data_IF_671745296625
#
_entry.id   IF_671745296625
#
_cell.length_a   1.000
_cell.length_b   1.000
_cell.length_c   1.000
_cell.angle_alpha   90.00
_cell.angle_beta   90.00
_cell.angle_gamma   90.00
#
_symmetry.space_group_name_H-M   'P 1'
#
loop_
_entity.id
_entity.type
_entity.pdbx_description
1 polymer ?
#
# COMPACT_ATOMS: atom_id res chain seq x y z
N UNK A 1 29.67 -50.30 9.07
CA UNK A 1 28.54 -50.59 8.80
C UNK A 1 27.34 -50.32 9.44
N UNK A 2 26.85 -48.99 9.05
CA UNK A 2 25.15 -48.47 9.41
C UNK A 2 25.26 -47.96 8.85
N UNK A 3 24.51 -47.81 7.71
CA UNK A 3 24.49 -46.27 6.88
C UNK A 3 22.77 -45.94 6.91
N UNK A 4 22.85 -44.45 7.91
CA UNK A 4 21.77 -44.13 8.28
C UNK A 4 21.21 -43.68 6.46
N UNK A 5 20.28 -44.62 5.68
CA UNK A 5 19.46 -43.63 5.04
C UNK A 5 18.46 -43.06 5.12
N UNK A 6 18.61 -41.75 4.87
CA UNK A 6 17.50 -40.37 4.98
C UNK A 6 16.68 -40.63 3.91
N UNK A 7 15.16 -41.02 4.25
CA UNK A 7 14.09 -40.71 3.65
C UNK A 7 13.81 -39.30 2.79
N UNK A 8 14.24 -38.95 1.46
CA UNK A 8 13.69 -37.91 0.97
C UNK A 8 11.79 -37.93 0.94
N UNK A 9 11.59 -38.08 2.01
CA UNK A 9 9.66 -37.83 1.72
C UNK A 9 9.53 -36.28 0.86
N UNK A 10 9.29 -36.32 -0.51
CA UNK A 10 8.89 -35.38 -1.30
C UNK A 10 7.59 -35.22 -0.84
N UNK A 11 7.45 -33.82 -0.08
CA UNK A 11 5.85 -33.42 0.22
C UNK A 11 5.56 -32.69 -1.25
N UNK A 12 4.70 -33.34 -2.18
CA UNK A 12 3.70 -32.95 -2.53
C UNK A 12 2.48 -31.46 -2.40
N UNK A 13 3.26 -30.25 -2.18
CA UNK A 13 2.41 -29.30 -1.92
C UNK A 13 1.49 -29.10 -3.40
N UNK A 14 0.11 -29.59 -3.25
CA UNK A 14 -0.89 -29.25 -3.41
C UNK A 14 -1.05 -27.93 -3.99
N UNK A 15 -0.73 -27.23 -5.03
CA UNK A 15 -0.99 -25.83 -5.51
C UNK A 15 -2.28 -26.22 -5.81
N UNK A 16 -3.34 -25.16 -5.01
CA UNK A 16 -4.43 -24.82 -5.33
C UNK A 16 -4.89 -23.56 -4.43
N UNK A 17 -3.97 -22.72 -5.69
CA UNK A 17 -4.50 -21.47 -5.33
C UNK A 17 -4.77 -21.00 -6.41
N UNK A 18 -5.86 -20.65 -7.07
CA UNK A 18 -6.48 -19.78 -8.02
C UNK A 18 -5.96 -18.37 -7.47
N UNK A 19 -4.80 -17.78 -8.54
CA UNK A 19 -4.44 -16.54 -9.18
C UNK A 19 -5.51 -16.09 -9.97
N UNK A 20 -6.61 -14.90 -8.99
CA UNK A 20 -7.12 -14.19 -9.86
C UNK A 20 -6.18 -12.74 -10.26
N UNK A 21 -5.28 -13.26 -11.91
CA UNK A 21 -5.02 -12.25 -12.41
C UNK A 21 -6.12 -11.31 -12.89
N UNK A 22 -6.06 -9.68 -12.41
CA UNK A 22 -7.13 -9.43 -13.19
C UNK A 22 -6.62 -8.60 -13.71
N UNK A 23 -6.91 -8.93 -15.50
CA UNK A 23 -7.00 -8.09 -16.82
C UNK A 23 -8.76 -7.73 -16.92
N UNK A 24 -8.98 -6.44 -16.88
CA UNK A 24 -10.16 -6.22 -17.46
C UNK A 24 -11.41 -6.34 -16.33
N UNK A 25 -12.83 -5.71 -17.08
CA UNK A 25 -13.37 -4.81 -16.29
C UNK A 25 -14.49 -5.42 -15.32
N UNK A 26 -14.20 -5.55 -13.81
CA UNK A 26 -15.12 -6.66 -12.91
C UNK A 26 -16.77 -6.31 -13.19
N UNK A 27 -17.42 -6.80 -13.79
CA UNK A 27 -19.04 -7.10 -13.96
C UNK A 27 -19.66 -6.73 -12.94
N UNK A 28 -19.13 -6.84 -11.53
CA UNK A 28 -19.96 -6.56 -10.33
C UNK A 28 -19.65 -5.22 -10.17
N UNK A 29 -18.66 -4.13 -10.57
CA UNK A 29 -18.61 -2.56 -10.30
C UNK A 29 -19.49 -2.19 -11.28
N UNK A 30 -19.64 -2.54 -12.50
CA UNK A 30 -20.60 -2.43 -13.51
C UNK A 30 -21.90 -2.22 -12.85
N UNK A 31 -22.46 -3.22 -12.46
CA UNK A 31 -23.79 -3.72 -11.61
C UNK A 31 -23.84 -3.41 -10.61
N UNK A 32 -23.14 -2.70 -10.20
CA UNK A 32 -22.74 -1.77 -8.79
C UNK A 32 -23.33 -0.34 -9.24
N UNK A 33 -22.67 0.08 -10.14
CA UNK A 33 -23.11 1.51 -10.64
C UNK A 33 -24.30 1.60 -11.51
N UNK A 34 -25.17 0.49 -12.09
CA UNK A 34 -26.27 0.36 -12.82
C UNK A 34 -27.39 0.19 -11.41
N UNK A 35 -27.03 0.05 -9.87
CA UNK A 35 -28.15 -0.39 -9.12
C UNK A 35 -28.09 0.69 -8.29
N UNK A 36 -26.83 1.57 -8.01
CA UNK A 36 -27.32 2.49 -7.16
C UNK A 36 -27.09 3.62 -8.20
N UNK A 37 -28.24 4.32 -8.76
CA UNK A 37 -28.57 5.75 -9.22
C UNK A 37 -28.55 6.77 -8.55
N UNK A 38 -26.38 7.29 -8.39
CA UNK A 38 -26.10 8.15 -6.98
C UNK A 38 -26.43 9.45 -8.04
N UNK A 39 -27.61 10.22 -8.00
CA UNK A 39 -27.82 10.94 -8.50
C UNK A 39 -28.16 12.32 -7.07
N UNK A 40 -27.47 13.07 -7.13
CA UNK A 40 -27.27 14.04 -5.68
C UNK A 40 -25.63 13.50 -4.92
N UNK A 41 -24.88 14.49 -5.21
CA UNK A 41 -24.56 15.48 -4.22
C UNK A 41 -23.74 16.60 -5.55
N UNK A 42 -24.26 17.74 -5.03
CA UNK A 42 -24.24 18.79 -5.19
C UNK A 42 -23.23 19.63 -6.27
N UNK A 43 -23.66 20.55 -7.08
CA UNK A 43 -22.88 21.39 -7.87
C UNK A 43 -22.06 22.59 -7.30
N UNK A 44 -20.83 22.46 -6.80
CA UNK A 44 -20.32 23.72 -6.39
C UNK A 44 -20.59 24.33 -7.17
N UNK A 45 -20.94 25.69 -7.28
CA UNK A 45 -20.82 26.84 -7.92
C UNK A 45 -19.00 27.57 -7.89
N UNK A 46 -18.93 27.53 -9.38
CA UNK A 46 -17.43 28.22 -9.51
C UNK A 46 -18.00 29.86 -10.14
N UNK A 47 -17.80 30.92 -9.68
CA UNK A 47 -18.57 32.06 -9.82
C UNK A 47 -17.41 32.54 -11.07
N UNK A 48 -18.50 32.74 -12.36
CA UNK A 48 -17.76 33.37 -13.45
C UNK A 48 -18.88 34.57 -13.56
N UNK A 49 -18.51 35.88 -12.87
CA UNK A 49 -19.50 37.01 -13.36
C UNK A 49 -19.46 37.21 -14.51
N UNK A 50 -20.83 37.41 -15.05
CA UNK A 50 -21.44 38.54 -15.82
C UNK A 50 -20.80 38.87 -16.91
N UNK A 51 -21.46 38.62 -17.76
CA UNK A 51 -22.14 39.26 -19.18
C UNK A 51 -23.69 38.86 -19.28
N UNK A 52 -24.83 39.84 -19.41
CA UNK A 52 -26.22 39.90 -19.82
C UNK A 52 -26.15 39.67 -21.70
N UNK A 53 -27.13 38.75 -21.79
CA UNK A 53 -28.37 39.11 -23.00
C UNK A 53 -29.44 38.59 -23.20
N UNK A 54 -31.04 38.78 -23.14
CA UNK A 54 -31.89 37.88 -23.36
C UNK A 54 -32.26 37.11 -25.39
N UNK A 55 -32.48 36.39 -25.35
CA UNK A 55 -33.98 36.13 -26.33
C UNK A 55 -33.86 34.71 -26.40
N UNK A 56 -35.06 34.38 -25.84
CA UNK A 56 -35.73 33.81 -26.62
C UNK A 56 -35.97 32.04 -27.25
N UNK A 57 -36.15 31.13 -26.72
CA UNK A 57 -36.80 29.70 -27.45
C UNK A 57 -37.23 29.59 -28.80
N UNK A 58 -36.69 29.28 -29.36
CA UNK A 58 -37.36 28.10 -30.70
C UNK A 58 -36.71 26.85 -30.76
N UNK A 59 -37.73 25.55 -30.60
CA UNK A 59 -37.03 24.49 -31.04
C UNK A 59 -37.92 24.19 -32.44
N UNK A 60 -36.32 24.11 -33.19
CA UNK A 60 -36.39 23.37 -34.49
C UNK A 60 -35.57 22.69 -34.76
N UNK A 61 -35.64 21.14 -35.50
CA UNK A 61 -35.07 20.17 -35.57
C UNK A 61 -33.49 20.46 -36.65
N UNK A 62 -32.57 19.78 -36.35
CA UNK A 62 -31.25 19.50 -36.96
C UNK A 62 -31.21 18.56 -37.98
N UNK A 63 -31.02 19.01 -39.40
CA UNK A 63 -30.89 17.81 -40.26
C UNK A 63 -29.33 17.24 -40.12
N UNK A 64 -30.02 15.51 -40.27
CA UNK A 64 -28.61 14.82 -40.22
C UNK A 64 -27.64 15.32 -41.32
N UNK A 65 -26.34 15.81 -40.64
CA UNK A 65 -24.90 16.28 -41.61
C UNK A 65 -24.02 14.87 -40.79
N UNK A 66 -23.85 13.94 -41.91
CA UNK A 66 -23.00 13.13 -42.38
C UNK A 66 -21.48 13.95 -42.45
N UNK A 67 -20.64 13.98 -41.12
CA UNK A 67 -19.30 14.43 -41.77
C UNK A 67 -18.32 13.67 -41.38
N UNK A 68 -17.24 13.20 -42.17
CA UNK A 68 -15.89 12.27 -41.33
C UNK A 68 -15.32 13.25 -40.57
N UNK A 69 -15.21 13.14 -39.03
CA UNK A 69 -14.35 13.20 -38.59
C UNK A 69 -12.85 12.48 -37.75
N UNK A 70 -11.86 12.95 -37.75
CA UNK A 70 -10.53 12.27 -37.98
C UNK A 70 -10.11 11.91 -36.22
N UNK A 71 -9.56 10.89 -35.68
CA UNK A 71 -9.84 9.93 -34.87
C UNK A 71 -9.40 10.79 -33.25
N UNK A 72 -9.15 11.91 -32.90
CA UNK A 72 -9.03 13.01 -32.13
C UNK A 72 -9.80 13.46 -31.35
N UNK A 73 -11.43 13.45 -32.43
CA UNK A 73 -12.56 13.57 -31.85
C UNK A 73 -13.25 12.47 -31.34
N UNK A 74 -12.90 11.36 -31.88
CA UNK A 74 -13.43 9.52 -31.25
C UNK A 74 -12.76 9.33 -29.37
N UNK A 75 -11.32 9.80 -29.37
CA UNK A 75 -11.11 9.85 -28.47
C UNK A 75 -11.63 10.58 -26.84
N UNK A 76 -11.82 11.85 -27.88
CA UNK A 76 -12.65 13.28 -26.78
C UNK A 76 -13.98 12.62 -26.46
N UNK A 77 -14.70 12.08 -27.29
CA UNK A 77 -15.66 11.17 -27.19
C UNK A 77 -15.81 9.68 -26.31
N UNK A 78 -14.68 9.23 -26.54
CA UNK A 78 -14.47 8.47 -25.27
C UNK A 78 -14.26 8.56 -24.11
N UNK A 79 -13.56 9.70 -23.77
CA UNK A 79 -13.43 9.76 -22.51
C UNK A 79 -14.65 10.29 -21.62
N UNK A 80 -15.68 11.06 -22.67
CA UNK A 80 -16.58 11.57 -22.59
C UNK A 80 -17.84 10.40 -22.18
N UNK A 81 -17.53 9.52 -22.88
CA UNK A 81 -18.73 7.95 -22.59
C UNK A 81 -17.75 7.51 -20.82
N UNK A 82 -16.69 7.38 -20.56
CA UNK A 82 -15.91 6.99 -19.68
C UNK A 82 -16.45 7.96 -18.09
N UNK A 83 -16.62 9.29 -18.54
CA UNK A 83 -16.90 10.12 -17.56
C UNK A 83 -18.10 9.84 -16.96
N UNK A 84 -19.35 10.03 -18.32
CA UNK A 84 -20.98 9.23 -18.21
C UNK A 84 -21.33 8.43 -17.42
N UNK A 85 -20.49 7.20 -18.30
CA UNK A 85 -20.32 6.11 -17.51
C UNK A 85 -19.36 5.90 -15.89
N UNK A 86 -19.31 7.00 -15.36
CA UNK A 86 -18.35 6.82 -13.92
C UNK A 86 -17.26 5.94 -14.20
N UNK A 87 -16.68 5.24 -15.01
CA UNK A 87 -15.87 4.19 -15.33
C UNK A 87 -14.38 5.01 -14.34
N UNK A 88 -14.24 3.66 -13.74
CA UNK A 88 -12.30 3.76 -13.17
C UNK A 88 -11.75 3.20 -14.11
N UNK A 89 -10.43 4.35 -14.22
CA UNK A 89 -9.87 3.94 -14.93
C UNK A 89 -8.40 4.10 -14.18
N UNK A 90 -7.29 3.85 -14.85
CA UNK A 90 -5.92 3.67 -14.12
C UNK A 90 -4.32 4.51 -15.52
N UNK A 91 -4.09 5.00 -14.48
CA UNK A 91 -2.78 5.55 -14.69
C UNK A 91 -1.25 5.87 -14.16
N UNK A 92 -0.23 5.53 -14.87
CA UNK A 92 0.91 5.66 -14.19
C UNK A 92 1.45 7.83 -13.69
N UNK A 93 1.65 8.07 -12.72
CA UNK A 93 1.64 9.15 -12.42
C UNK A 93 3.34 9.63 -12.88
N UNK A 94 3.19 10.71 -13.87
CA UNK A 94 4.65 10.66 -14.63
C UNK A 94 5.42 12.12 -13.85
N UNK A 95 4.69 13.15 -13.36
CA UNK A 95 4.57 13.97 -13.08
C UNK A 95 4.27 15.14 -12.29
N UNK A 96 4.55 15.60 -11.29
CA UNK A 96 3.97 16.46 -10.47
C UNK A 96 3.66 18.46 -11.24
N UNK A 97 2.81 19.31 -10.97
CA UNK A 97 2.91 20.10 -11.62
C UNK A 97 2.18 21.24 -10.62
N UNK A 98 2.66 22.42 -10.89
CA UNK A 98 1.76 23.86 -9.91
C UNK A 98 1.57 24.81 -10.88
N UNK A 99 0.03 24.82 -10.72
CA UNK A 99 -0.40 25.64 -11.51
C UNK A 99 -0.24 26.72 -11.97
N UNK A 100 -0.62 27.72 -10.61
CA UNK A 100 -0.91 28.97 -10.05
C UNK A 100 0.41 29.46 -8.83
N UNK A 101 0.49 30.84 -8.54
CA UNK A 101 0.69 31.30 -7.48
C UNK A 101 -0.09 30.72 -6.21
N UNK A 102 -1.23 30.54 -6.34
CA UNK A 102 -2.06 30.14 -5.11
C UNK A 102 -1.87 28.84 -4.27
N UNK A 103 -0.71 27.93 -5.41
CA UNK A 103 -0.89 27.05 -4.53
C UNK A 103 -0.91 25.35 -4.95
N UNK A 104 -1.63 25.53 -5.94
CA UNK A 104 -2.82 23.95 -6.56
C UNK A 104 -1.33 23.13 -7.11
N UNK A 105 -1.79 22.00 -6.62
CA UNK A 105 -0.67 20.50 -7.37
C UNK A 105 -1.22 19.43 -7.72
N UNK A 106 -0.45 19.34 -8.95
CA UNK A 106 -1.23 18.02 -9.72
C UNK A 106 -0.62 17.24 -9.66
N UNK A 107 -0.96 15.83 -9.46
CA UNK A 107 -0.56 15.01 -10.05
C UNK A 107 -0.55 14.72 -11.31
N UNK A 108 0.40 14.32 -12.70
CA UNK A 108 -0.02 14.43 -13.64
C UNK A 108 0.61 13.05 -14.64
N UNK A 109 -0.53 12.83 -15.41
CA UNK A 109 -0.37 11.40 -16.35
C UNK A 109 -0.69 11.75 -17.60
N UNK A 110 0.28 11.13 -18.75
CA UNK A 110 -0.17 11.25 -19.84
C UNK A 110 -0.92 9.86 -20.11
N UNK A 111 -2.26 9.40 -20.80
CA UNK A 111 -2.51 8.69 -21.86
C UNK A 111 -3.35 9.03 -22.79
N UNK A 112 -3.14 8.06 -23.77
CA UNK A 112 -4.13 8.44 -25.19
C UNK A 112 -3.66 10.07 -25.91
N UNK A 113 -2.53 10.44 -25.31
CA UNK A 113 -1.88 11.62 -25.78
C UNK A 113 -3.01 13.01 -25.52
N UNK A 114 -3.77 12.67 -24.11
CA UNK A 114 -4.47 13.61 -23.06
C UNK A 114 -3.31 13.66 -21.64
N UNK A 115 -3.63 14.92 -21.48
CA UNK A 115 -3.13 15.00 -20.21
C UNK A 115 -4.03 14.97 -19.42
N UNK A 116 -3.74 14.13 -18.09
CA UNK A 116 -4.54 13.45 -16.81
C UNK A 116 -3.72 14.56 -16.09
N UNK A 117 -4.70 15.60 -14.98
CA UNK A 117 -4.66 16.03 -14.33
C UNK A 117 -5.31 15.68 -12.75
N UNK A 118 -4.75 15.01 -11.76
CA UNK A 118 -5.80 14.58 -10.44
C UNK A 118 -5.18 16.03 -9.64
N UNK A 119 -5.94 16.27 -9.02
CA UNK A 119 -5.60 17.52 -7.82
C UNK A 119 -5.23 16.67 -6.94
N UNK A 120 -4.06 17.77 -5.62
CA UNK A 120 -3.36 17.03 -4.81
C UNK A 120 -3.99 16.73 -3.66
N UNK A 121 -5.05 17.31 -3.29
CA UNK A 121 -6.12 17.84 -2.01
C UNK A 121 -7.06 16.00 -1.96
N UNK A 122 -6.91 16.16 -3.20
CA UNK A 122 -7.79 14.17 -3.59
C UNK A 122 -6.45 13.36 -2.78
N UNK A 123 -5.64 13.08 -3.14
CA UNK A 123 -4.13 12.34 -2.26
C UNK A 123 -3.74 12.72 -0.57
N UNK A 124 -4.66 13.14 -0.15
CA UNK A 124 -4.40 13.47 0.94
C UNK A 124 -4.59 12.33 2.30
N UNK A 125 -5.22 11.11 1.61
CA UNK A 125 -5.15 10.00 2.14
C UNK A 125 -3.75 9.42 2.45
N UNK A 126 -3.40 9.50 1.53
CA UNK A 126 -1.68 8.95 1.30
C UNK A 126 -0.57 9.48 2.44
N UNK A 127 -1.23 10.74 2.84
CA UNK A 127 0.02 11.39 3.87
C UNK A 127 -0.35 10.15 5.46
N UNK A 128 1.07 10.10 6.46
CA UNK A 128 0.85 9.45 7.49
C UNK A 128 -0.06 10.16 8.26
N UNK A 129 -0.60 9.73 9.39
CA UNK A 129 -0.82 10.46 10.32
C UNK A 129 -0.34 11.84 11.32
N UNK A 130 0.60 11.66 11.27
CA UNK A 130 1.50 12.41 11.54
C UNK A 130 1.93 13.72 10.53
N UNK A 131 1.68 13.31 9.38
CA UNK A 131 1.77 14.45 8.30
C UNK A 131 -0.11 15.24 8.18
N UNK A 132 -0.56 14.31 8.63
CA UNK A 132 -2.15 14.77 8.43
C UNK A 132 -1.86 16.29 9.83
N UNK A 133 -1.02 16.12 10.39
CA UNK A 133 -1.32 17.11 11.72
C UNK A 133 -0.21 18.10 11.20
N UNK A 134 0.69 18.55 10.01
CA UNK A 134 0.94 19.70 9.54
C UNK A 134 0.09 20.32 9.11
N UNK A 135 0.64 22.22 9.64
CA UNK A 135 -0.30 22.96 8.84
C UNK A 135 0.71 24.03 8.34
N UNK A 136 0.09 24.62 7.30
CA UNK A 136 1.01 25.65 6.19
C UNK A 136 1.79 25.44 5.51
N UNK A 137 2.98 25.47 5.35
CA UNK A 137 3.61 25.67 4.37
C UNK A 137 4.50 23.96 4.59
N UNK A 138 4.52 23.56 5.60
CA UNK A 138 5.54 22.17 6.13
C UNK A 138 4.49 21.11 5.31
N UNK A 139 2.88 21.84 5.50
CA UNK A 139 2.32 20.23 4.95
C UNK A 139 2.23 20.40 3.19
N UNK A 140 2.67 21.98 3.02
CA UNK A 140 2.15 22.13 1.15
C UNK A 140 3.30 21.11 0.89
N UNK A 141 4.72 21.15 1.29
CA UNK A 141 5.89 20.76 0.87
C UNK A 141 6.00 19.17 1.76
N UNK A 142 5.48 18.82 2.38
CA UNK A 142 5.47 17.55 2.85
C UNK A 142 4.04 16.31 1.16
N UNK A 143 3.23 17.07 1.15
CA UNK A 143 2.50 16.53 0.12
C UNK A 143 3.11 16.63 -1.28
N UNK A 144 3.90 17.71 -1.62
CA UNK A 144 4.64 17.63 -3.08
C UNK A 144 5.79 16.53 -3.22
N UNK A 145 6.48 16.14 -1.52
CA UNK A 145 7.45 15.46 -1.50
C UNK A 145 6.74 13.82 -1.72
N UNK A 146 5.50 13.65 -0.91
CA UNK A 146 4.96 12.33 -0.60
C UNK A 146 4.38 12.26 -2.62
N UNK A 147 3.61 12.72 -3.41
CA UNK A 147 3.61 12.65 -4.75
C UNK A 147 4.85 12.42 -5.54
N UNK A 148 5.84 13.18 -5.59
CA UNK A 148 7.34 12.75 -6.01
C UNK A 148 7.49 11.63 -5.80
N UNK A 149 7.36 10.70 -5.04
CA UNK A 149 7.39 9.63 -4.59
C UNK A 149 6.75 8.31 -5.06
N UNK A 150 5.68 8.53 -5.44
CA UNK A 150 4.37 7.80 -6.11
C UNK A 150 4.56 8.26 -7.94
N UNK A 151 6.15 9.25 -8.66
CA UNK A 151 6.14 9.03 -9.68
C UNK A 151 6.64 7.87 -10.36
N UNK A 152 5.90 7.15 -10.84
CA UNK A 152 6.17 5.83 -11.56
C UNK A 152 5.06 4.50 -11.20
N UNK A 153 4.52 5.24 -10.29
CA UNK A 153 3.14 4.07 -9.59
C UNK A 153 1.80 4.53 -10.42
N UNK A 154 0.83 3.59 -10.27
CA UNK A 154 -0.21 3.18 -11.53
C UNK A 154 -0.93 3.90 -9.99
N UNK A 155 -2.11 4.51 -10.38
CA UNK A 155 -3.14 4.81 -9.59
C UNK A 155 -4.21 5.02 -10.31
N UNK A 156 -5.32 4.80 -9.84
CA UNK A 156 -6.86 4.86 -9.97
C UNK A 156 -7.69 5.91 -10.09
N UNK A 157 -8.52 6.49 -11.06
CA UNK A 157 -8.62 7.77 -10.89
C UNK A 157 -10.42 8.05 -11.73
N UNK A 158 -11.37 8.64 -11.41
CA UNK A 158 -12.58 8.89 -12.05
C UNK A 158 -12.27 10.68 -13.03
N UNK A 159 -12.78 10.66 -14.05
CA UNK A 159 -13.07 11.65 -14.85
C UNK A 159 -13.95 12.60 -14.37
N UNK A 160 -13.78 14.05 -14.21
CA UNK A 160 -14.68 14.69 -13.42
C UNK A 160 -14.93 15.97 -14.49
N UNK A 161 -13.63 16.80 -15.33
CA UNK A 161 -14.42 17.07 -16.42
C UNK A 161 -13.23 17.00 -17.65
N UNK A 162 -13.65 18.05 -18.34
CA UNK A 162 -12.44 17.49 -19.77
C UNK A 162 -12.46 19.05 -20.48
N UNK A 163 -11.26 19.27 -20.27
CA UNK A 163 -11.19 20.85 -21.37
C UNK A 163 -10.45 20.08 -22.57
N UNK A 164 -11.52 19.91 -23.65
CA UNK A 164 -11.35 19.84 -25.13
C UNK A 164 -10.41 20.82 -25.65
N UNK A 165 -10.03 22.00 -25.25
CA UNK A 165 -9.27 22.95 -26.06
C UNK A 165 -8.37 22.88 -25.28
N UNK A 166 -7.75 22.49 -24.48
CA UNK A 166 -6.48 22.09 -23.98
C UNK A 166 -5.91 21.09 -23.93
N UNK A 167 -6.58 20.29 -24.19
CA UNK A 167 -6.50 18.54 -24.40
C UNK A 167 -6.27 18.50 -23.06
N UNK A 168 -6.91 18.68 -21.75
CA UNK A 168 -6.81 18.27 -20.17
C UNK A 168 -8.04 17.58 -19.59
N UNK A 169 -7.81 16.23 -19.23
CA UNK A 169 -8.57 15.51 -18.38
C UNK A 169 -8.56 15.99 -17.00
N UNK A 170 -9.66 16.81 -16.13
CA UNK A 170 -9.43 16.47 -15.16
C UNK A 170 -10.22 15.67 -14.40
N UNK A 171 -9.09 14.62 -13.21
CA UNK A 171 -9.85 13.54 -12.77
C UNK A 171 -9.88 13.89 -11.09
N UNK A 172 -10.49 12.74 -10.69
CA UNK A 172 -10.69 12.98 -8.95
C UNK A 172 -10.27 11.30 -8.72
N UNK A 173 -9.13 11.27 -7.53
CA UNK A 173 -8.67 9.67 -7.64
C UNK A 173 -9.54 10.13 -6.23
N UNK A 174 -10.54 10.58 -5.27
CA UNK A 174 -10.80 10.21 -4.07
C UNK A 174 -12.28 9.34 -4.28
N UNK A 175 -12.90 10.00 -5.71
CA UNK A 175 -14.05 9.64 -5.92
C UNK A 175 -13.88 7.89 -6.77
N UNK A 176 -12.54 7.82 -7.00
CA UNK A 176 -12.56 6.94 -7.57
C UNK A 176 -12.65 5.53 -6.72
N UNK A 177 -11.29 5.95 -5.55
CA UNK A 177 -11.44 5.05 -4.13
C UNK A 177 -12.92 4.48 -3.34
N UNK A 178 -13.60 5.69 -3.15
CA UNK A 178 -15.22 5.76 -2.57
C UNK A 178 -16.09 4.39 -3.30
N UNK A 179 -15.39 4.74 -4.68
CA UNK A 179 -16.77 3.43 -5.57
C UNK A 179 -15.99 1.96 -5.35
N UNK A 180 -14.91 2.08 -5.50
CA UNK A 180 -13.66 0.54 -5.21
C UNK A 180 -14.35 0.31 -3.94
N UNK A 181 -14.17 1.11 -3.08
CA UNK A 181 -14.56 0.28 -1.22
C UNK A 181 -15.93 0.36 -1.09
N UNK A 182 -17.33 0.49 -2.16
CA UNK A 182 -18.22 0.13 -1.98
C UNK A 182 -18.30 -1.24 -2.40
N UNK A 183 -18.24 -1.22 -3.51
CA UNK A 183 -17.89 -2.42 -4.59
C UNK A 183 -18.12 -3.44 -4.16
N UNK A 184 -16.62 -3.49 -3.13
CA UNK A 184 -16.11 -4.52 -2.23
C UNK A 184 -15.77 -4.23 -1.26
N UNK A 185 -16.72 -4.47 -0.36
CA UNK A 185 -16.46 -4.24 1.19
C UNK A 185 -15.53 -5.90 1.82
N UNK A 186 -14.77 -5.35 2.51
CA UNK A 186 -13.90 -6.09 3.39
C UNK A 186 -14.27 -6.07 5.08
N UNK A 187 -14.48 -7.55 5.54
CA UNK A 187 -14.15 -7.72 6.93
C UNK A 187 -13.02 -8.03 8.06
N UNK A 188 -13.03 -7.50 8.61
CA UNK A 188 -11.63 -8.16 10.01
C UNK A 188 -11.49 -9.44 9.50
N UNK A 189 -10.46 -9.41 10.22
CA UNK A 189 -9.25 -11.23 9.58
C UNK A 189 -9.68 -11.53 7.78
N UNK A 190 -10.53 -10.27 7.54
CA UNK A 190 -9.59 -10.98 5.45
C UNK A 190 -8.61 -10.79 5.18
N UNK A 191 -8.33 -11.73 4.37
CA UNK A 191 -6.80 -11.64 3.31
C UNK A 191 -7.05 -11.13 1.97
N UNK A 192 -6.23 -9.86 1.79
CA UNK A 192 -6.62 -8.97 0.74
C UNK A 192 -4.90 -8.97 0.32
N UNK A 193 -4.64 -9.05 -1.29
CA UNK A 193 -3.74 -8.82 -1.81
C UNK A 193 -3.62 -7.24 -1.78
N UNK A 194 -2.53 -6.41 -1.10
CA UNK A 194 -2.45 -5.04 -1.15
C UNK A 194 -1.28 -4.51 -1.55
N UNK A 195 -1.29 -3.29 -2.62
CA UNK A 195 -0.15 -3.03 -3.56
C UNK A 195 0.69 -1.84 -2.16
N UNK A 196 1.92 -1.91 -1.96
CA UNK A 196 2.94 -1.34 -1.35
C UNK A 196 3.45 0.25 -2.05
N UNK A 197 2.62 1.34 -1.42
CA UNK A 197 2.88 2.69 -2.08
C UNK A 197 3.85 3.66 -1.08
N UNK A 198 4.04 2.97 0.03
CA UNK A 198 5.16 4.09 0.38
C UNK A 198 5.71 3.02 1.55
N UNK A 199 6.98 3.15 2.26
CA UNK A 199 7.88 2.52 3.11
C UNK A 199 8.76 3.89 3.79
N UNK A 200 8.40 3.84 5.55
CA UNK A 200 9.17 4.79 6.08
C UNK A 200 9.53 3.59 6.79
N UNK A 201 10.17 4.34 8.17
CA UNK A 201 11.49 3.52 8.69
C UNK A 201 10.52 2.86 10.30
N UNK A 202 9.12 2.87 10.20
CA UNK A 202 8.54 2.46 11.15
C UNK A 202 7.31 2.18 10.77
N UNK A 203 6.47 1.98 9.35
CA UNK A 203 5.44 1.52 8.65
C UNK A 203 5.54 1.48 7.39
N UNK A 204 4.81 0.42 6.91
CA UNK A 204 4.25 0.95 5.18
C UNK A 204 2.91 1.15 5.17
N UNK A 205 3.04 1.72 3.89
CA UNK A 205 1.61 2.02 3.49
C UNK A 205 1.22 0.78 2.46
N UNK A 206 -0.16 0.55 2.26
CA UNK A 206 -0.88 -0.44 1.24
C UNK A 206 -1.42 0.24 0.73
N UNK A 207 -2.48 -0.23 -0.51
CA UNK A 207 -3.67 0.12 -1.17
C UNK A 207 -4.19 -1.31 -1.76
N UNK A 208 -5.60 -1.29 -1.02
CA UNK A 208 -6.45 -2.74 -1.99
C UNK A 208 -7.69 -2.29 -2.10
N UNK A 209 -8.73 -2.59 -3.34
CA UNK A 209 -9.57 -2.11 -3.51
C UNK A 209 -10.57 -0.46 -3.04
N UNK A 210 -9.40 0.53 -3.24
CA UNK A 210 -9.81 1.70 -2.88
C UNK A 210 -9.46 1.81 -1.36
N UNK A 211 -9.21 0.99 -0.59
CA UNK A 211 -8.85 1.28 0.81
C UNK A 211 -7.49 1.44 1.04
N UNK A 212 -7.20 1.95 2.22
CA UNK A 212 -5.67 2.17 2.67
C UNK A 212 -5.35 1.30 3.93
N UNK A 213 -4.11 0.75 4.11
CA UNK A 213 -3.26 -0.29 4.64
C UNK A 213 -2.57 0.31 5.41
N UNK A 214 -1.89 0.62 6.69
CA UNK A 214 -1.22 0.68 7.28
C UNK A 214 0.15 -0.44 7.76
N UNK A 215 1.32 -1.20 7.56
CA UNK A 215 1.80 -2.24 8.19
C UNK A 215 2.86 -1.37 9.88
N UNK A 216 2.25 -1.98 10.71
CA UNK A 216 3.33 -1.28 11.97
C UNK A 216 4.67 -2.20 11.96
N UNK A 217 5.67 -2.10 12.55
CA UNK A 217 6.52 -2.56 12.43
C UNK A 217 6.87 -3.90 12.95
N UNK A 218 5.80 -4.22 13.58
CA UNK A 218 5.55 -5.47 14.96
C UNK A 218 4.83 -6.66 14.23
N UNK A 219 3.73 -6.02 12.85
CA UNK A 219 3.08 -6.70 12.44
C UNK A 219 3.50 -7.38 11.17
N UNK A 220 5.30 -7.25 10.53
CA UNK A 220 5.63 -7.36 9.41
C UNK A 220 5.71 -9.21 9.65
N UNK A 221 6.43 -9.30 10.84
CA UNK A 221 7.25 -10.68 11.30
C UNK A 221 6.67 -11.44 12.41
N UNK A 222 6.60 -12.63 12.74
CA UNK A 222 7.14 -13.07 14.04
C UNK A 222 8.50 -13.32 14.25
N UNK A 223 9.36 -12.93 13.80
CA UNK A 223 10.84 -12.14 13.90
C UNK A 223 11.07 -11.17 14.49
N UNK A 224 12.53 -10.25 14.92
CA UNK A 224 12.92 -9.45 15.48
C UNK A 224 13.16 -8.42 13.65
N UNK A 225 12.22 -7.40 13.58
CA UNK A 225 12.23 -6.73 12.09
C UNK A 225 13.41 -5.41 12.59
N UNK A 226 14.72 -5.55 11.99
CA UNK A 226 15.71 -4.32 11.64
C UNK A 226 15.01 -3.09 11.05
N UNK A 227 14.89 -3.42 9.79
CA UNK A 227 14.56 -2.76 8.69
C UNK A 227 13.28 -2.86 8.29
N UNK A 228 12.42 -2.11 7.91
CA UNK A 228 11.05 -2.51 7.08
C UNK A 228 11.72 -2.69 5.66
N UNK A 229 12.62 -1.99 5.21
CA UNK A 229 12.52 -1.95 3.73
C UNK A 229 13.59 -3.08 3.21
N UNK A 230 13.81 -4.67 4.40
CA UNK A 230 14.34 -5.27 4.09
C UNK A 230 13.31 -6.15 3.66
N UNK A 231 11.47 -5.78 3.62
CA UNK A 231 10.85 -7.20 3.74
C UNK A 231 9.48 -6.18 2.71
N UNK A 232 9.60 -5.37 2.20
CA UNK A 232 8.64 -4.59 1.44
C UNK A 232 9.46 -3.43 0.20
N UNK A 233 9.24 -3.63 -0.79
CA UNK A 233 9.69 -2.19 -1.84
C UNK A 233 8.34 -1.55 -2.45
N UNK A 234 8.38 -0.42 -2.97
CA UNK A 234 7.21 0.13 -3.45
C UNK A 234 6.92 -0.33 -4.68
N UNK A 235 5.78 -1.10 -4.88
CA UNK A 235 4.82 -1.21 -5.81
C UNK A 235 4.76 -3.07 -5.51
N UNK A 236 5.53 -3.54 -4.57
CA UNK A 236 5.11 -4.71 -4.33
C UNK A 236 3.46 -4.99 -4.19
N UNK A 237 3.90 -6.30 -4.64
CA UNK A 237 1.76 -6.79 -4.25
C UNK A 237 2.00 -7.93 -2.86
N UNK A 238 1.54 -7.63 -1.73
CA UNK A 238 1.77 -8.71 -0.28
C UNK A 238 0.51 -9.25 -0.09
N UNK A 239 0.16 -10.32 0.44
CA UNK A 239 -1.04 -10.80 1.02
C UNK A 239 -0.81 -10.10 2.51
N UNK A 240 -1.92 -9.78 2.71
CA UNK A 240 -2.31 -9.05 4.53
C UNK A 240 -3.48 -9.37 5.20
N UNK A 241 -3.48 -9.80 6.31
CA UNK A 241 -4.32 -9.80 7.22
C UNK A 241 -4.54 -8.38 7.69
N UNK A 242 -6.12 -8.63 7.78
CA UNK A 242 -6.79 -7.22 8.11
C UNK A 242 -7.14 -7.35 9.74
N UNK A 243 -6.30 -6.66 10.23
CA UNK A 243 -6.11 -6.77 11.95
C UNK A 243 -7.57 -6.09 12.02
N UNK A 244 -7.98 -4.46 11.82
CA UNK A 244 -8.79 -3.29 12.10
C UNK A 244 -8.75 -2.80 11.25
N UNK A 245 -10.61 -2.48 11.30
CA UNK A 245 -10.81 -1.88 9.81
C UNK A 245 -11.96 -0.77 10.31
N UNK A 246 -11.54 0.46 9.97
CA UNK A 246 -11.99 1.70 10.50
C UNK A 246 -12.18 2.89 9.05
N UNK A 247 -13.49 3.39 9.28
CA UNK A 247 -14.13 4.75 8.30
C UNK A 247 -12.63 5.26 7.29
N UNK A 248 -11.64 5.66 8.31
CA UNK A 248 -10.39 6.59 7.83
C UNK A 248 -9.10 5.52 7.22
N UNK A 249 -9.37 4.13 6.96
CA UNK A 249 -8.01 3.27 6.83
C UNK A 249 -8.34 2.10 7.93
N UNK A 250 -7.60 1.07 7.63
CA UNK A 250 -7.54 -0.37 7.92
C UNK A 250 -5.76 -0.86 8.45
N UNK A 251 -5.61 -1.22 9.58
CA UNK A 251 -4.49 -1.57 10.12
C UNK A 251 -4.43 -3.20 9.71
N UNK A 252 -2.80 -3.88 8.57
CA UNK A 252 -2.68 -5.05 8.19
C UNK A 252 -1.45 -5.37 8.90
N UNK A 253 -1.58 -7.35 9.05
CA UNK A 253 -0.25 -7.62 9.48
C UNK A 253 -0.25 -8.86 8.32
N UNK A 254 1.08 -8.70 8.01
CA UNK A 254 1.53 -9.88 7.06
C UNK A 254 2.44 -11.16 8.44
N UNK A 255 2.65 -10.82 9.61
CA UNK A 255 2.87 -11.59 10.62
C UNK A 255 1.74 -12.60 10.82
N UNK A 256 0.41 -12.43 10.76
CA UNK A 256 -0.57 -13.43 10.80
C UNK A 256 -0.57 -14.62 10.00
N UNK A 257 -0.07 -14.62 8.80
CA UNK A 257 0.22 -15.45 7.79
C UNK A 257 1.53 -16.04 7.82
N UNK A 258 2.27 -16.17 8.77
CA UNK A 258 3.29 -16.85 8.69
C UNK A 258 2.97 -17.72 10.72
N UNK A 259 3.74 -18.96 9.93
CA UNK A 259 3.72 -19.74 11.37
C UNK A 259 4.62 -19.38 12.45
N UNK A 260 4.55 -19.37 14.09
CA UNK A 260 5.18 -18.81 14.94
C UNK A 260 6.10 -19.64 14.96
N UNK A 261 7.64 -18.56 14.51
CA UNK A 261 8.85 -19.65 14.82
C UNK A 261 9.17 -20.09 16.09
N UNK A 262 8.63 -19.02 17.21
CA UNK A 262 8.98 -19.76 18.43
C UNK A 262 8.48 -21.03 18.84
N UNK A 263 7.12 -21.00 18.30
CA UNK A 263 5.98 -22.35 18.71
C UNK A 263 7.14 -23.70 18.04
N UNK A 264 7.20 -23.67 16.85
CA UNK A 264 7.68 -24.41 15.87
C UNK A 264 9.14 -24.70 16.02
N UNK A 265 10.32 -23.72 16.81
CA UNK A 265 11.35 -24.49 17.07
C UNK A 265 11.56 -24.61 18.64
N UNK A 266 10.72 -24.05 19.74
CA UNK A 266 11.30 -24.38 20.72
C UNK A 266 9.66 -25.19 21.68
N UNK A 267 8.41 -25.31 21.13
CA UNK A 267 7.27 -25.89 22.23
C UNK A 267 7.45 -27.27 20.65
N UNK A 268 7.12 -27.76 19.69
CA UNK A 268 6.90 -28.32 18.84
C UNK A 268 8.04 -29.14 19.02
N UNK A 269 9.19 -29.21 18.79
CA UNK A 269 10.19 -29.56 18.16
C UNK A 269 11.81 -29.66 19.77
N UNK A 270 11.56 -28.57 20.50
CA UNK A 270 12.61 -29.18 21.36
C UNK A 270 13.65 -28.63 21.04
N UNK A 271 14.05 -28.11 20.20
CA UNK A 271 15.55 -27.86 19.49
C UNK A 271 16.40 -27.09 20.63
N UNK A 272 15.32 -26.28 21.39
CA UNK A 272 16.72 -25.26 22.35
C UNK A 272 16.00 -25.68 23.90
N UNK A 273 16.61 -25.51 25.00
CA UNK A 273 16.70 -26.17 26.11
C UNK A 273 17.24 -25.20 27.20
N UNK A 274 16.56 -25.20 28.27
CA UNK A 274 17.19 -23.82 29.17
C UNK A 274 18.22 -24.68 30.00
N UNK A 275 19.76 -23.54 29.94
CA UNK A 275 20.60 -23.83 30.22
C UNK A 275 21.60 -24.69 29.11
N UNK A 276 21.28 -24.77 27.61
CA UNK A 276 21.79 -25.28 26.89
C UNK A 276 22.58 -23.99 25.88
N UNK A 277 23.87 -24.58 25.78
CA UNK A 277 24.75 -23.88 24.79
C UNK A 277 24.58 -24.00 23.44
N UNK A 278 24.40 -22.76 22.86
CA UNK A 278 24.28 -22.71 21.24
C UNK A 278 24.94 -21.90 21.10
N UNK A 279 25.48 -21.65 19.22
CA UNK A 279 25.89 -21.01 18.50
C UNK A 279 24.65 -19.85 18.16
N UNK A 280 24.83 -18.75 18.00
CA UNK A 280 24.12 -17.71 17.11
C UNK A 280 25.23 -16.72 16.87
N UNK A 281 24.53 -16.13 15.67
CA UNK A 281 25.21 -14.85 14.94
C UNK A 281 25.00 -13.02 15.54
N UNK A 282 25.75 -12.63 15.96
CA UNK A 282 25.52 -10.88 16.19
C UNK A 282 24.53 -10.85 15.18
N UNK A 283 23.72 -9.80 15.57
CA UNK A 283 22.68 -9.14 14.47
C UNK A 283 22.57 -8.01 15.23
N UNK A 284 22.29 -7.63 15.88
CA UNK A 284 22.24 -6.20 16.68
C UNK A 284 22.51 -5.95 18.24
N UNK A 285 23.68 -4.93 18.30
CA UNK A 285 24.77 -4.56 19.29
C UNK A 285 23.84 -2.86 19.38
N UNK A 286 23.06 -3.04 20.56
CA UNK A 286 23.05 -1.58 21.44
C UNK A 286 23.84 -1.77 22.83
N UNK A 287 23.64 -0.61 23.76
CA UNK A 287 24.67 -0.07 24.61
C UNK A 287 24.34 -0.74 25.90
N UNK A 288 23.23 -1.72 26.19
CA UNK A 288 23.01 -2.56 27.24
C UNK A 288 22.77 -3.93 26.79
N UNK A 289 22.11 -4.23 25.75
CA UNK A 289 21.64 -5.49 24.99
C UNK A 289 22.17 -5.64 24.03
N UNK A 290 22.69 -7.20 23.50
CA UNK A 290 23.15 -7.64 22.47
C UNK A 290 22.12 -8.74 22.06
N UNK A 291 21.21 -8.59 20.69
CA UNK A 291 20.75 -9.24 20.15
C UNK A 291 21.15 -10.30 19.16
N UNK A 292 21.13 -11.64 19.26
CA UNK A 292 21.74 -12.97 19.12
C UNK A 292 20.71 -13.49 18.13
N UNK A 293 20.66 -14.01 16.79
CA UNK A 293 20.34 -15.13 16.14
C UNK A 293 20.14 -16.37 15.96
N UNK A 294 19.75 -17.34 17.14
CA UNK A 294 20.33 -18.85 17.04
C UNK A 294 19.74 -19.37 15.51
N UNK A 295 18.65 -19.06 15.18
CA UNK A 295 18.18 -20.08 13.74
C UNK A 295 16.90 -18.44 13.20
N UNK A 296 17.22 -17.99 11.76
CA UNK A 296 16.25 -17.72 10.94
C UNK A 296 15.30 -17.33 11.75
N UNK A 297 15.03 -15.99 12.51
CA UNK A 297 13.68 -15.38 12.80
C UNK A 297 13.89 -15.81 14.34
N UNK A 298 14.48 -16.56 14.89
CA UNK A 298 14.84 -16.97 16.95
C UNK A 298 15.90 -16.09 17.18
N UNK A 299 15.71 -15.15 17.82
CA UNK A 299 16.42 -14.41 18.36
C UNK A 299 16.73 -14.15 20.22
N UNK A 300 17.76 -14.09 20.76
CA UNK A 300 18.22 -14.24 22.21
C UNK A 300 18.38 -12.82 22.41
N UNK A 301 18.15 -12.21 23.86
CA UNK A 301 18.29 -11.04 24.29
C UNK A 301 19.31 -11.49 25.51
N UNK A 302 20.54 -10.58 25.63
CA UNK A 302 21.90 -11.18 26.23
C UNK A 302 22.32 -9.63 26.71
N UNK A 303 22.62 -9.74 28.03
CA UNK A 303 23.35 -8.31 28.79
C UNK A 303 24.50 -8.15 28.05
N UNK A 304 24.96 -6.73 27.62
CA UNK A 304 26.54 -6.48 27.15
C UNK A 304 27.94 -6.98 28.76
N UNK A 305 28.50 -8.01 28.09
CA UNK A 305 29.44 -8.21 29.16
C UNK A 305 30.36 -7.28 29.50
N UNK A 306 30.04 -6.91 30.38
CA UNK A 306 31.13 -5.82 31.26
C UNK A 306 32.48 -5.73 31.26
N UNK A 307 32.46 -7.20 31.58
CA UNK A 307 34.34 -7.47 31.84
C UNK A 307 35.46 -8.28 31.05
N UNK A 308 34.83 -7.89 29.61
CA UNK A 308 35.90 -8.40 28.73
C UNK A 308 35.98 -7.42 27.47
N UNK A 309 36.99 -7.78 26.99
CA UNK A 309 37.50 -6.67 26.00
C UNK A 309 37.02 -7.60 24.57
N UNK A 310 35.72 -7.93 24.36
CA UNK A 310 35.66 -8.46 23.48
C UNK A 310 35.32 -7.80 21.99
N UNK A 311 36.17 -7.97 20.91
CA UNK A 311 35.52 -7.23 20.07
C UNK A 311 34.20 -8.02 19.54
N UNK A 312 33.27 -7.32 19.53
CA UNK A 312 31.77 -8.13 18.81
C UNK A 312 31.29 -7.23 17.85
N UNK A 313 31.74 -7.99 16.57
CA UNK A 313 30.97 -7.16 15.38
C UNK A 313 29.68 -8.25 15.09
N UNK A 314 28.98 -7.14 14.41
CA UNK A 314 27.60 -7.16 13.88
C UNK A 314 27.90 -8.62 12.65
N UNK A 315 27.01 -9.77 12.89
CA UNK A 315 27.29 -10.85 12.01
C UNK A 315 28.46 -12.02 12.54
N UNK A 316 29.06 -11.98 13.32
CA UNK A 316 30.28 -12.57 14.46
C UNK A 316 29.48 -13.72 14.41
N UNK A 317 29.44 -14.95 14.72
CA UNK A 317 29.20 -15.85 15.22
C UNK A 317 29.92 -16.54 16.66
N UNK A 318 28.64 -16.11 17.76
CA UNK A 318 29.50 -16.30 19.34
C UNK A 318 28.66 -17.46 19.93
N UNK A 319 28.80 -18.18 20.97
CA UNK A 319 28.88 -19.43 22.27
C UNK A 319 27.68 -18.54 22.97
N UNK A 320 26.61 -18.64 22.90
CA UNK A 320 25.43 -18.23 24.14
C UNK A 320 24.85 -19.32 25.21
N UNK A 321 25.03 -18.99 26.15
CA UNK A 321 23.86 -20.01 27.32
C UNK A 321 22.57 -19.64 27.11
N UNK A 322 22.11 -20.73 26.94
CA UNK A 322 20.59 -20.18 27.04
C UNK A 322 20.41 -20.20 28.56
N UNK A 323 19.77 -19.48 28.99
CA UNK A 323 19.31 -18.78 30.19
C UNK A 323 18.03 -19.44 30.73
N UNK A 324 17.04 -18.42 30.12
CA UNK A 324 15.84 -18.83 30.49
C UNK A 324 14.81 -18.89 29.68
N UNK A 325 13.57 -19.44 29.05
CA UNK A 325 12.79 -19.41 27.77
C UNK A 325 11.60 -18.83 29.18
N UNK A 326 10.65 -17.76 28.08
CA UNK A 326 9.55 -17.32 28.33
C UNK A 326 8.77 -17.49 27.38
N UNK A 327 7.69 -18.87 27.95
CA UNK A 327 6.38 -19.23 27.01
C UNK A 327 5.55 -18.37 26.32
N UNK A 328 4.88 -17.47 27.75
CA UNK A 328 3.74 -16.35 27.47
C UNK A 328 4.60 -15.24 26.72
N UNK A 329 5.71 -14.66 26.65
CA UNK A 329 6.12 -13.65 26.28
C UNK A 329 6.78 -14.01 24.53
N UNK A 330 7.10 -15.36 24.43
CA UNK A 330 7.74 -15.89 23.37
C UNK A 330 9.29 -15.28 23.17
N UNK A 331 10.28 -14.93 24.29
CA UNK A 331 11.36 -14.68 24.69
C UNK A 331 12.36 -15.08 25.12
N UNK A 332 13.60 -15.18 24.28
CA UNK A 332 14.48 -15.93 25.19
C UNK A 332 15.55 -14.91 25.65
N UNK A 333 16.42 -15.40 27.11
CA UNK A 333 16.90 -14.59 27.05
C UNK A 333 18.58 -15.33 27.57
N UNK A 334 19.74 -14.70 27.83
CA UNK A 334 20.57 -15.78 27.61
C UNK A 334 21.78 -15.00 27.93
N UNK A 335 23.33 -15.82 28.69
CA UNK A 335 24.70 -15.05 28.34
C UNK A 335 25.35 -15.36 27.42
N UNK A 336 26.41 -14.40 26.99
CA UNK A 336 27.27 -14.69 25.92
C UNK A 336 28.42 -15.27 27.14
N UNK A 337 28.99 -16.21 26.45
CA UNK A 337 30.49 -17.03 27.35
C UNK A 337 31.37 -16.44 27.55
#
# INVERSE_FOLDING_TARGET
MEEIRINEETVKIEESNEVRSIELPDSELIQFMEKDKINEIEEVNVDSTNVTTKEENTLIEQPKRRNNYTGERQKISEYRDLMYQRYIDTCVIQSVERENKNGDIYACAYKDELKIKIHVEEMDLYLPLSVRKLEGSQLIAAKVRGLRRMVGSTVSYLVTSIDEENEVVYASRKRALEILRKARPHNVNDIVLAKVIDVNDYYAVTEFDGQIGTIGKRDISNSRVYRIQDYFEIGDEVNLKILKLDEEGCFLSRKELEEDIFDKYIIDKKYYSERGVYIAKIKELSEKLIYLELRRGLTIACNYPVKRNVNLEIGKEITVLLRKIDKEKKQLSGRIF
#
